data_IF_406338850267
#
_entry.id   IF_406338850267
#
_cell.length_a   1.000
_cell.length_b   1.000
_cell.length_c   1.000
_cell.angle_alpha   90.00
_cell.angle_beta   90.00
_cell.angle_gamma   90.00
#
_symmetry.space_group_name_H-M   'P 1'
#
loop_
_entity.id
_entity.type
_entity.pdbx_description
1 polymer ?
#
# COMPACT_ATOMS: atom_id res chain seq x y z
N UNK A 1 -20.17 -2.49 12.36
CA UNK A 1 -19.79 -1.45 11.59
C UNK A 1 -18.85 -0.81 11.63
N UNK A 2 -17.89 -0.34 12.64
CA UNK A 2 -16.47 -0.03 12.60
C UNK A 2 -15.32 -0.36 12.10
N UNK A 3 -15.73 -2.57 12.28
CA UNK A 3 -13.99 -3.08 12.11
C UNK A 3 -13.74 -2.18 10.16
N UNK A 4 -14.96 -3.25 9.74
CA UNK A 4 -14.74 -2.90 7.86
C UNK A 4 -14.43 -1.47 7.26
N UNK A 5 -14.31 -0.57 8.61
CA UNK A 5 -14.12 1.06 7.64
C UNK A 5 -12.48 0.91 8.40
N UNK A 6 -12.19 0.35 9.34
CA UNK A 6 -10.74 0.25 9.68
C UNK A 6 -9.69 -0.22 9.12
N UNK A 7 -10.08 -1.59 8.78
CA UNK A 7 -9.51 -2.32 7.68
C UNK A 7 -9.51 -1.83 6.65
N UNK A 8 -10.29 -1.28 6.16
CA UNK A 8 -10.02 -0.32 4.73
C UNK A 8 -9.25 0.77 4.56
N UNK A 9 -9.60 1.35 6.19
CA UNK A 9 -8.39 2.66 6.22
C UNK A 9 -6.61 2.16 5.92
N UNK A 10 -6.78 1.20 6.97
CA UNK A 10 -5.44 -0.09 6.83
C UNK A 10 -4.97 -0.36 5.40
N UNK A 11 -5.96 -0.92 4.60
CA UNK A 11 -5.10 -1.06 3.28
C UNK A 11 -5.25 -0.16 2.49
N UNK A 12 -6.10 1.06 2.74
CA UNK A 12 -5.58 2.04 1.52
C UNK A 12 -4.16 3.13 2.15
N UNK A 13 -3.70 2.75 3.47
CA UNK A 13 -2.41 3.48 3.81
C UNK A 13 -1.30 2.62 3.94
N UNK A 14 -1.55 1.32 3.47
CA UNK A 14 -0.64 0.37 3.12
C UNK A 14 -0.43 0.73 1.07
N UNK A 15 -1.27 0.17 0.29
CA UNK A 15 -1.35 0.83 -0.71
C UNK A 15 -1.15 2.40 -1.01
N UNK A 16 -1.00 3.19 -0.71
CA UNK A 16 -0.35 4.30 -0.93
C UNK A 16 1.03 4.37 -0.29
N UNK A 17 1.70 3.50 0.76
CA UNK A 17 3.16 3.46 1.22
C UNK A 17 3.79 2.50 0.27
N UNK A 18 3.15 1.46 -0.37
CA UNK A 18 3.52 0.32 -1.72
C UNK A 18 3.87 1.30 -2.86
N UNK A 19 2.65 2.04 -2.89
CA UNK A 19 2.63 2.80 -4.10
C UNK A 19 3.65 3.78 -4.69
N UNK A 20 4.40 4.30 -3.25
CA UNK A 20 5.25 5.33 -3.47
C UNK A 20 6.66 4.39 -2.95
N UNK A 21 6.85 3.21 -2.51
CA UNK A 21 8.58 2.56 -2.63
C UNK A 21 8.49 2.20 -3.84
N UNK A 22 7.62 1.93 -4.52
CA UNK A 22 7.45 1.04 -5.90
C UNK A 22 8.32 2.43 -6.74
N UNK A 23 7.30 3.70 -6.34
CA UNK A 23 8.21 4.84 -7.48
C UNK A 23 9.45 5.30 -6.77
N UNK A 24 9.94 5.03 -5.65
CA UNK A 24 11.08 5.42 -4.78
C UNK A 24 12.36 4.85 -6.00
N UNK A 25 11.45 3.02 -5.77
CA UNK A 25 12.72 2.17 -6.38
C UNK A 25 13.34 2.62 -7.72
N UNK A 26 12.36 2.92 -8.13
CA UNK A 26 11.81 4.02 -9.84
C UNK A 26 12.86 5.05 -9.79
N UNK A 27 13.19 5.83 -9.08
CA UNK A 27 14.07 6.90 -9.02
C UNK A 27 13.20 8.26 -9.44
N UNK A 28 11.48 7.92 -9.34
CA UNK A 28 10.66 8.95 -9.75
C UNK A 28 10.70 9.27 -8.59
N UNK A 29 10.10 9.05 -8.02
CA UNK A 29 9.70 10.09 -6.07
C UNK A 29 10.78 10.00 -5.17
N UNK A 30 11.31 11.05 -4.29
CA UNK A 30 11.65 10.75 -3.19
C UNK A 30 13.39 10.89 -3.43
N UNK A 31 14.32 11.48 -2.11
CA UNK A 31 15.38 11.87 -1.90
C UNK A 31 16.40 10.76 -2.24
N UNK A 32 17.48 10.97 -3.30
CA UNK A 32 18.71 10.41 -3.67
C UNK A 32 19.15 9.71 -2.50
N UNK A 33 19.40 10.57 -1.72
CA UNK A 33 19.85 9.47 0.12
C UNK A 33 19.01 8.70 0.78
N UNK A 34 18.08 8.03 0.02
CA UNK A 34 16.96 7.24 0.76
C UNK A 34 17.72 5.93 0.25
N UNK A 35 17.69 5.49 1.21
CA UNK A 35 18.16 3.85 0.83
C UNK A 35 17.14 2.93 -0.39
N UNK A 36 15.92 3.18 -0.58
CA UNK A 36 15.01 2.75 -1.58
C UNK A 36 14.95 3.49 -2.85
N UNK A 37 15.76 4.51 -3.24
CA UNK A 37 15.89 5.42 -3.74
C UNK A 37 16.59 4.62 -5.12
N UNK A 38 16.42 4.12 -6.13
CA UNK A 38 17.26 3.73 -7.18
C UNK A 38 17.33 2.20 -7.55
N UNK A 39 16.17 2.03 -6.07
CA UNK A 39 16.88 0.46 -5.77
C UNK A 39 15.95 -1.07 -6.22
N UNK A 40 16.28 -1.74 -6.94
CA UNK A 40 15.32 -2.84 -7.80
C UNK A 40 14.13 -3.53 -6.87
N UNK A 41 14.92 -4.25 -5.42
CA UNK A 41 14.38 -4.40 -4.63
C UNK A 41 13.24 -3.86 -3.97
N UNK A 42 13.36 -2.57 -4.28
CA UNK A 42 11.98 -1.78 -3.52
C UNK A 42 11.20 -1.73 -4.41
N UNK A 43 11.85 -2.03 -5.37
CA UNK A 43 10.48 -1.90 -6.69
C UNK A 43 9.54 -3.34 -6.50
N UNK A 44 10.20 -4.16 -6.56
CA UNK A 44 9.38 -5.43 -6.10
C UNK A 44 8.54 -5.61 -4.77
N UNK A 45 9.32 -4.88 -3.92
CA UNK A 45 8.72 -4.86 -2.37
C UNK A 45 7.44 -3.82 -2.40
N UNK A 46 7.60 -2.50 -3.09
CA UNK A 46 6.49 -1.97 -3.34
C UNK A 46 5.39 -2.24 -4.21
N UNK A 47 5.46 -3.15 -4.86
CA UNK A 47 4.47 -3.78 -5.39
C UNK A 47 3.84 -4.68 -4.92
N UNK A 48 4.94 -5.80 -3.96
CA UNK A 48 4.16 -6.23 -3.31
C UNK A 48 3.09 -5.84 -2.34
N UNK A 49 3.99 -4.85 -1.36
CA UNK A 49 2.71 -4.31 -0.15
C UNK A 49 1.78 -3.63 -1.08
N UNK A 50 2.01 -3.18 -2.14
CA UNK A 50 0.36 -2.24 -2.83
C UNK A 50 -0.41 -3.64 -3.28
N UNK A 51 0.09 -4.67 -3.40
CA UNK A 51 -1.17 -5.36 -3.42
C UNK A 51 -1.83 -6.11 -2.91
N UNK A 52 -1.10 -6.48 -1.35
CA UNK A 52 -1.70 -6.62 -0.18
C UNK A 52 -2.32 -5.76 0.62
N UNK A 53 -1.68 -3.99 0.56
CA UNK A 53 -2.65 -3.16 0.44
C UNK A 53 -3.82 -3.04 0.12
N UNK A 54 -4.25 -3.47 -1.28
CA UNK A 54 -5.36 -3.67 -1.70
C UNK A 54 -6.06 -4.45 -1.68
N UNK A 55 -5.78 -5.88 -1.83
CA UNK A 55 -6.39 -6.34 -1.20
C UNK A 55 -7.47 -6.96 0.59
N UNK A 56 -6.52 -5.92 1.25
CA UNK A 56 -7.04 -6.03 2.49
C UNK A 56 -8.12 -4.80 1.97
N UNK A 57 -8.09 -3.77 1.57
CA UNK A 57 -8.76 -2.47 1.16
C UNK A 57 -10.14 -3.19 1.06
N UNK A 58 -9.75 -3.72 -0.20
CA UNK A 58 -11.05 -4.52 -0.80
C UNK A 58 -11.76 -5.13 0.49
N UNK A 59 -11.34 -5.96 0.96
CA UNK A 59 -11.78 -6.89 2.39
C UNK A 59 -12.86 -5.85 3.01
N UNK A 60 -11.84 -4.98 3.45
CA UNK A 60 -12.60 -4.09 4.47
C UNK A 60 -13.58 -3.00 3.83
N UNK A 61 -13.94 -3.08 2.08
CA UNK A 61 -14.91 -2.14 1.76
C UNK A 61 -16.18 -3.87 2.04
N UNK A 62 -15.90 -4.69 1.67
CA UNK A 62 -16.83 -6.01 1.89
C UNK A 62 -17.75 -6.24 3.18
N UNK A 63 -16.43 -6.09 3.91
CA UNK A 63 -16.69 -6.09 5.89
C UNK A 63 -17.89 -5.00 5.54
N UNK A 64 -17.25 -3.35 5.20
CA UNK A 64 -18.09 -2.65 5.44
C UNK A 64 -20.27 -2.54 4.95
N UNK A 65 -19.52 -3.15 3.56
CA UNK A 65 -20.71 -3.04 3.14
C UNK A 65 -22.01 -4.50 3.44
N UNK A 66 -21.28 -5.88 3.84
CA UNK A 66 -21.88 -6.76 4.39
C UNK A 66 -22.31 -5.48 5.85
N UNK A 67 -23.39 -6.04 6.25
CA UNK A 67 -23.89 -5.17 7.56
C UNK A 67 -23.67 -6.18 8.43
N UNK A 68 -22.56 -7.39 8.93
CA UNK A 68 -21.94 -7.65 10.12
C UNK A 68 -22.51 -7.13 11.49
#
# INVERSE_FOLDING_TARGET
MKIGKTVAAVGAAMSVLGAIFYLQGQSVVGPQSSFMYANPEWITHGLEILGVGAAIFALGIMLAIKRV
#
